data_IF_441901865814
#
_entry.id   IF_441901865814
#
_cell.length_a   1.000
_cell.length_b   1.000
_cell.length_c   1.000
_cell.angle_alpha   90.00
_cell.angle_beta   90.00
_cell.angle_gamma   90.00
#
_symmetry.space_group_name_H-M   'P 1'
#
loop_
_entity.id
_entity.type
_entity.pdbx_description
1 polymer ?
#
# COMPACT_ATOMS: atom_id res chain seq x y z
N UNK A 1 4.01 -22.19 -21.45
CA UNK A 1 3.30 -22.72 -20.63
C UNK A 1 1.90 -21.46 -21.31
N UNK A 2 1.17 -22.46 -21.06
CA UNK A 2 -0.18 -21.90 -21.49
C UNK A 2 -0.85 -21.01 -19.86
N UNK A 3 -0.95 -19.87 -20.11
CA UNK A 3 -2.00 -19.14 -19.30
C UNK A 3 -3.66 -19.89 -19.24
N UNK A 4 -3.77 -20.52 -18.71
CA UNK A 4 -5.66 -20.69 -18.47
C UNK A 4 -6.64 -19.53 -17.62
N UNK A 5 -5.93 -18.79 -17.32
CA UNK A 5 -6.71 -17.54 -17.29
C UNK A 5 -7.94 -17.24 -18.65
N UNK A 6 -6.41 -17.14 -19.54
CA UNK A 6 -7.25 -16.80 -20.83
C UNK A 6 -8.17 -17.25 -21.57
N UNK A 7 -8.37 -18.73 -21.22
CA UNK A 7 -9.15 -19.25 -21.47
C UNK A 7 -10.78 -19.23 -20.34
N UNK A 8 -10.57 -18.77 -19.06
CA UNK A 8 -11.59 -18.64 -18.71
C UNK A 8 -12.92 -18.09 -19.14
N UNK A 9 -14.25 -17.61 -19.71
CA UNK A 9 -15.23 -16.65 -20.23
C UNK A 9 -14.65 -15.20 -19.34
N UNK A 10 -14.45 -14.58 -19.88
CA UNK A 10 -14.73 -12.76 -19.41
C UNK A 10 -15.98 -12.44 -18.54
N UNK A 11 -17.20 -13.12 -18.52
CA UNK A 11 -17.93 -12.86 -17.56
C UNK A 11 -17.69 -13.54 -16.28
N UNK A 12 -17.00 -14.80 -16.08
CA UNK A 12 -16.74 -15.61 -14.47
C UNK A 12 -15.73 -14.43 -13.83
N UNK A 13 -15.18 -13.47 -14.57
CA UNK A 13 -13.81 -12.86 -14.15
C UNK A 13 -14.47 -11.64 -13.71
N UNK A 14 -14.10 -11.93 -12.24
CA UNK A 14 -14.22 -10.55 -11.61
C UNK A 14 -13.44 -9.37 -12.08
N UNK A 15 -14.13 -8.02 -12.21
CA UNK A 15 -13.41 -7.11 -13.15
C UNK A 15 -13.81 -5.73 -12.11
N UNK A 16 -12.30 -5.44 -12.37
CA UNK A 16 -11.86 -4.06 -11.31
C UNK A 16 -11.97 -2.97 -12.31
N UNK A 17 -12.20 -1.45 -11.79
CA UNK A 17 -12.11 -0.38 -12.00
C UNK A 17 -10.51 -0.14 -12.70
N UNK A 18 -10.23 0.10 -14.02
CA UNK A 18 -8.83 0.51 -15.01
C UNK A 18 -8.31 1.66 -13.87
N UNK A 19 -6.91 1.82 -13.75
CA UNK A 19 -6.41 3.19 -13.31
C UNK A 19 -4.91 2.56 -13.69
N UNK A 20 -4.40 3.70 -14.24
CA UNK A 20 -2.90 4.03 -15.20
C UNK A 20 -2.02 3.97 -14.48
N UNK A 21 -2.17 3.87 -12.94
CA UNK A 21 -0.77 3.72 -11.82
C UNK A 21 -0.75 2.68 -10.98
N UNK A 22 -1.95 1.77 -10.76
CA UNK A 22 -2.14 0.97 -10.01
C UNK A 22 -2.69 -0.32 -10.35
N UNK A 23 -3.04 -1.67 -10.63
CA UNK A 23 -3.53 -2.62 -10.84
C UNK A 23 -4.67 -2.94 -9.28
N UNK A 24 -6.27 -3.38 -9.72
CA UNK A 24 -7.13 -3.37 -8.64
C UNK A 24 -7.03 -4.51 -8.53
N UNK A 25 -7.57 -5.33 -7.21
CA UNK A 25 -7.25 -4.92 -6.19
C UNK A 25 -5.37 -5.18 -6.21
N UNK A 26 -5.06 -4.47 -5.02
CA UNK A 26 -3.78 -4.02 -4.72
C UNK A 26 -3.20 -4.55 -3.11
N UNK A 27 -2.34 -5.00 -3.06
CA UNK A 27 -1.33 -4.77 -1.45
C UNK A 27 -0.12 -3.81 -1.44
N UNK A 28 -0.48 -2.40 -0.49
CA UNK A 28 0.60 -1.51 -0.17
C UNK A 28 1.12 -1.78 0.74
N UNK A 29 2.45 -1.27 0.98
CA UNK A 29 3.29 -1.33 2.53
C UNK A 29 3.46 0.35 2.17
N UNK A 30 3.57 1.41 3.08
CA UNK A 30 3.69 2.82 2.79
C UNK A 30 4.95 2.70 4.35
N UNK A 31 5.95 2.74 4.43
CA UNK A 31 7.07 2.83 5.33
C UNK A 31 7.82 4.11 5.47
N UNK A 32 7.46 5.36 6.08
CA UNK A 32 8.11 6.26 6.41
C UNK A 32 8.20 7.25 7.27
N UNK A 33 9.48 7.33 8.17
CA UNK A 33 9.49 7.76 9.18
C UNK A 33 8.70 9.31 9.83
N UNK A 34 8.33 9.50 11.03
CA UNK A 34 7.44 10.46 11.41
C UNK A 34 7.74 12.18 10.51
N UNK A 35 6.69 12.43 10.21
CA UNK A 35 6.79 13.99 9.56
C UNK A 35 7.53 13.92 7.73
N UNK A 36 7.90 12.51 7.47
CA UNK A 36 8.12 12.84 6.39
C UNK A 36 7.26 12.14 4.93
N UNK A 37 5.68 12.62 5.32
CA UNK A 37 4.51 12.84 4.32
C UNK A 37 3.74 11.55 3.84
N UNK A 38 3.85 10.58 5.01
CA UNK A 38 3.22 9.24 5.04
C UNK A 38 1.91 9.40 4.73
N UNK A 39 0.73 10.04 5.58
CA UNK A 39 -0.46 10.49 5.03
C UNK A 39 -0.84 11.28 4.04
N UNK A 40 -0.11 12.50 3.91
CA UNK A 40 -0.03 12.77 2.17
C UNK A 40 0.20 11.73 1.12
N UNK A 41 0.88 11.15 1.59
CA UNK A 41 1.44 10.50 -0.34
C UNK A 41 0.09 9.22 0.08
N UNK A 42 -0.55 8.94 1.02
CA UNK A 42 -1.53 8.09 0.90
C UNK A 42 -2.70 9.06 0.29
N UNK A 43 -2.98 10.06 0.94
CA UNK A 43 -4.27 10.97 0.28
C UNK A 43 -3.65 11.18 -1.25
N UNK A 44 -2.23 11.10 -1.80
CA UNK A 44 -2.37 11.46 -3.12
C UNK A 44 -3.24 10.29 -4.34
N UNK A 45 -2.49 8.88 -3.23
CA UNK A 45 -2.70 7.82 -3.71
C UNK A 45 -4.70 7.60 -4.24
N UNK A 46 -5.24 8.13 -2.79
CA UNK A 46 -6.39 8.13 -3.32
C UNK A 46 -7.07 8.63 -3.95
N UNK A 47 -6.66 9.86 -4.25
CA UNK A 47 -6.88 11.28 -5.28
C UNK A 47 -6.62 10.25 -7.18
N UNK A 48 -5.63 10.00 -6.86
CA UNK A 48 -4.93 9.02 -8.33
C UNK A 48 -6.30 8.12 -8.21
N UNK A 49 -6.72 7.31 -7.25
CA UNK A 49 -7.62 6.20 -7.64
C UNK A 49 -9.09 7.01 -7.49
N UNK A 50 -8.87 7.78 -7.69
CA UNK A 50 -10.55 8.68 -7.75
C UNK A 50 -11.63 7.70 -7.93
N UNK A 51 -12.88 7.09 -7.57
CA UNK A 51 -13.93 6.90 -8.58
C UNK A 51 -13.57 5.16 -8.81
N UNK A 52 -12.46 4.41 -8.11
CA UNK A 52 -11.80 3.18 -8.02
C UNK A 52 -12.69 2.08 -7.04
N UNK A 53 -13.12 3.08 -5.98
CA UNK A 53 -13.70 2.40 -4.76
C UNK A 53 -15.11 2.61 -4.63
N UNK A 54 -16.04 1.93 -4.03
CA UNK A 54 -17.01 1.85 -3.77
C UNK A 54 -16.78 2.43 -2.35
N UNK A 55 -16.24 2.21 -1.65
CA UNK A 55 -15.47 1.81 0.00
C UNK A 55 -14.55 2.53 0.42
N UNK A 56 -14.07 3.49 1.31
CA UNK A 56 -12.90 3.04 1.70
C UNK A 56 -12.96 2.85 3.18
N UNK A 57 -11.99 2.57 4.28
CA UNK A 57 -12.04 2.06 5.42
C UNK A 57 -10.58 2.50 5.92
N UNK A 58 -10.34 3.49 6.95
CA UNK A 58 -9.07 3.33 7.73
C UNK A 58 -9.29 3.37 9.20
N UNK A 59 -8.32 2.18 9.29
CA UNK A 59 -8.58 1.69 10.87
C UNK A 59 -7.33 2.58 11.46
N UNK A 60 -7.71 3.33 12.39
CA UNK A 60 -6.31 3.77 13.22
C UNK A 60 -6.57 3.73 14.91
N UNK A 61 -5.79 3.77 15.48
CA UNK A 61 -5.83 4.32 16.87
C UNK A 61 -6.69 5.22 17.66
N UNK A 62 -6.57 6.27 16.98
CA UNK A 62 -6.92 7.84 16.86
C UNK A 62 -7.02 8.76 16.01
N UNK A 63 -8.66 9.11 15.51
CA UNK A 63 -8.84 9.80 14.26
C UNK A 63 -7.59 10.88 14.02
N UNK A 64 -7.38 11.34 12.73
CA UNK A 64 -7.02 12.65 12.57
C UNK A 64 -7.23 13.35 11.44
N UNK A 65 -6.95 15.21 11.70
CA UNK A 65 -7.71 15.85 10.61
C UNK A 65 -8.29 15.77 9.80
N UNK A 66 -7.25 14.88 8.73
CA UNK A 66 -6.85 14.30 7.35
C UNK A 66 -7.86 13.89 6.82
N UNK A 67 -8.24 12.48 7.66
CA UNK A 67 -9.31 11.87 7.55
C UNK A 67 -10.47 12.22 7.68
N UNK A 68 -10.59 12.91 8.64
CA UNK A 68 -11.98 14.31 8.12
C UNK A 68 -11.83 15.02 7.01
N UNK A 69 -11.50 15.43 6.71
CA UNK A 69 -11.10 15.82 5.57
C UNK A 69 -11.52 15.58 3.85
N UNK A 70 -10.99 14.38 4.18
CA UNK A 70 -11.08 12.82 3.43
C UNK A 70 -12.75 12.71 3.29
N UNK A 71 -13.42 12.30 4.53
CA UNK A 71 -15.08 12.10 4.64
C UNK A 71 -16.10 13.32 4.07
N UNK A 72 -15.25 14.61 3.92
CA UNK A 72 -15.94 15.49 3.34
C UNK A 72 -15.63 15.36 1.64
N UNK A 73 -14.89 15.15 1.36
CA UNK A 73 -14.54 15.16 0.17
C UNK A 73 -14.72 13.90 -0.66
N UNK A 74 -14.71 13.07 -0.12
CA UNK A 74 -14.95 11.65 -0.80
C UNK A 74 -16.16 10.61 -0.15
N UNK A 75 -16.96 10.37 -0.96
CA UNK A 75 -18.17 9.32 -0.44
C UNK A 75 -17.78 7.89 0.03
N UNK A 76 -18.70 7.78 0.95
CA UNK A 76 -18.25 6.41 1.46
C UNK A 76 -16.93 6.34 2.07
N UNK A 77 -16.43 6.96 3.32
CA UNK A 77 -15.36 7.02 3.49
C UNK A 77 -15.78 6.82 4.91
N UNK A 78 -15.18 5.59 5.58
CA UNK A 78 -15.16 4.91 7.19
C UNK A 78 -13.93 5.07 7.89
N UNK A 79 -14.15 5.58 9.08
CA UNK A 79 -12.68 5.52 9.99
C UNK A 79 -13.15 5.03 11.20
N UNK A 80 -12.49 3.82 11.70
CA UNK A 80 -12.77 3.30 12.62
C UNK A 80 -11.60 3.38 13.29
N UNK A 81 -11.87 3.50 15.08
CA UNK A 81 -11.35 4.23 15.92
C UNK A 81 -10.34 3.13 16.61
N UNK A 82 -9.54 3.40 17.75
CA UNK A 82 -9.45 2.36 19.05
C UNK A 82 -8.37 0.90 18.68
N UNK A 83 -8.05 1.56 17.34
CA UNK A 83 -6.84 -0.17 16.50
C UNK A 83 -8.17 -1.39 16.06
N UNK A 84 -9.11 -0.71 16.32
CA UNK A 84 -10.32 -1.66 15.62
C UNK A 84 -10.02 -2.20 14.04
N UNK A 85 -10.47 -3.76 13.58
CA UNK A 85 -10.63 -3.83 12.58
C UNK A 85 -11.44 -4.84 12.08
N UNK A 86 -12.21 -4.69 11.03
CA UNK A 86 -13.39 -4.80 10.79
C UNK A 86 -13.15 -6.73 10.25
N UNK A 87 -14.22 -7.44 9.70
CA UNK A 87 -13.80 -8.85 9.52
C UNK A 87 -14.50 -8.45 7.97
N UNK A 88 -13.41 -9.33 7.31
CA UNK A 88 -13.98 -8.90 5.50
C UNK A 88 -14.94 -9.60 5.46
N UNK A 89 -15.76 -10.54 6.13
CA UNK A 89 -17.20 -11.04 5.69
C UNK A 89 -18.26 -9.93 6.01
N UNK A 90 -18.40 -9.44 6.23
CA UNK A 90 -18.87 -7.57 7.28
C UNK A 90 -19.33 -6.76 5.46
N UNK A 91 -18.63 -7.20 4.51
CA UNK A 91 -18.75 -6.20 3.60
C UNK A 91 -19.15 -7.68 2.33
N UNK A 92 -19.89 -7.05 1.04
CA UNK A 92 -19.71 -7.55 -0.20
C UNK A 92 -18.44 -8.26 -0.62
N UNK A 93 -18.15 -9.26 -1.84
CA UNK A 93 -16.81 -9.60 -2.51
C UNK A 93 -17.17 -9.00 -3.75
N UNK A 94 -17.98 -8.04 -4.21
CA UNK A 94 -18.12 -7.66 -5.66
C UNK A 94 -17.68 -6.47 -6.09
N UNK A 95 -17.86 -5.62 -4.97
CA UNK A 95 -17.34 -4.36 -5.42
C UNK A 95 -15.69 -4.23 -5.14
N UNK A 96 -15.40 -3.05 -5.49
CA UNK A 96 -13.75 -3.04 -5.52
C UNK A 96 -13.82 -1.61 -3.93
N UNK A 97 -13.06 -2.23 -3.25
CA UNK A 97 -12.68 -1.75 -1.55
C UNK A 97 -11.44 -1.16 -1.52
N UNK A 98 -11.30 -0.26 -0.46
CA UNK A 98 -9.93 -0.05 0.04
C UNK A 98 -10.27 -0.33 1.46
N UNK A 99 -8.74 -0.88 2.17
CA UNK A 99 -8.80 -0.71 3.69
C UNK A 99 -7.29 0.06 4.07
N UNK A 100 -7.23 0.86 4.73
CA UNK A 100 -5.86 1.48 5.13
C UNK A 100 -5.74 1.16 6.42
N UNK A 101 -4.70 0.49 7.17
CA UNK A 101 -4.02 0.28 8.34
C UNK A 101 -3.28 1.56 8.79
N UNK A 102 -3.56 2.41 9.38
CA UNK A 102 -2.79 3.62 9.56
C UNK A 102 -1.87 3.39 11.26
N UNK A 103 -0.65 3.18 11.39
CA UNK A 103 0.25 3.37 12.58
C UNK A 103 -0.49 1.84 13.47
N UNK A 104 -1.01 0.76 12.86
CA UNK A 104 -1.49 -0.09 14.02
C UNK A 104 -0.28 -1.44 14.54
N UNK A 105 1.04 -0.81 14.03
CA UNK A 105 1.60 -2.00 14.46
C UNK A 105 2.16 -2.04 15.84
N UNK A 106 2.18 -1.41 16.54
CA UNK A 106 1.63 -1.90 18.03
C UNK A 106 0.38 -2.69 18.58
N UNK A 107 -0.26 -2.58 17.67
CA UNK A 107 -1.47 -3.64 18.13
C UNK A 107 -1.58 -4.78 18.51
N UNK A 108 -2.11 -5.13 19.30
CA UNK A 108 -2.04 -6.76 19.66
C UNK A 108 -2.29 -7.73 18.49
N UNK A 109 -1.38 -9.07 19.29
CA UNK A 109 -0.93 -9.71 17.80
C UNK A 109 -2.07 -10.47 16.89
N UNK A 110 -3.33 -10.31 17.76
CA UNK A 110 -5.21 -10.71 17.03
C UNK A 110 -5.16 -9.55 16.19
N UNK A 111 -5.07 -8.40 16.09
CA UNK A 111 -5.04 -7.57 15.27
C UNK A 111 -4.36 -7.52 14.66
N UNK A 112 -3.06 -7.50 14.24
CA UNK A 112 -1.77 -7.85 14.16
C UNK A 112 -2.53 -9.47 12.59
N UNK A 113 -2.88 -10.74 13.25
CA UNK A 113 -3.43 -11.27 12.33
C UNK A 113 -4.15 -11.45 11.49
N UNK A 114 -5.46 -10.51 12.03
CA UNK A 114 -6.28 -10.12 11.08
C UNK A 114 -6.45 -9.48 9.85
N UNK A 115 -5.27 -8.46 10.20
CA UNK A 115 -4.07 -7.55 9.01
C UNK A 115 -3.77 -8.31 8.24
N UNK A 116 -3.20 -9.48 8.75
CA UNK A 116 -2.46 -10.49 7.63
C UNK A 116 -3.19 -11.20 7.26
N UNK A 117 -4.55 -11.34 7.38
CA UNK A 117 -5.46 -12.21 6.80
C UNK A 117 -6.12 -11.79 4.94
N UNK A 118 -6.52 -9.80 5.76
CA UNK A 118 -6.50 -8.75 4.38
C UNK A 118 -5.82 -8.99 3.11
N UNK A 119 -4.08 -9.23 4.16
CA UNK A 119 -2.98 -9.19 2.97
C UNK A 119 -2.99 -10.56 2.44
N UNK A 120 -3.26 -11.21 2.86
CA UNK A 120 -3.59 -12.99 1.89
C UNK A 120 -4.49 -13.16 1.45
N UNK A 121 -5.83 -12.66 1.92
CA UNK A 121 -7.00 -13.45 1.12
C UNK A 121 -7.98 -12.54 0.88
N UNK A 122 -7.46 -11.20 1.05
CA UNK A 122 -8.25 -9.76 0.85
C UNK A 122 -8.81 -9.47 -0.82
N UNK A 123 -7.93 -9.72 -1.47
CA UNK A 123 -7.77 -9.47 -3.06
C UNK A 123 -8.76 -10.53 -3.59
N UNK A 124 -9.29 -11.27 -3.05
CA UNK A 124 -10.30 -12.73 -3.46
C UNK A 124 -11.60 -11.90 -3.23
N UNK A 125 -12.09 -11.14 -2.23
CA UNK A 125 -13.18 -10.47 -1.30
C UNK A 125 -13.14 -8.98 -2.30
N UNK A 126 -12.32 -8.68 -3.51
CA UNK A 126 -11.79 -7.19 -3.98
C UNK A 126 -11.50 -6.13 -2.77
N UNK A 127 -10.92 -6.54 -1.80
CA UNK A 127 -10.35 -5.89 -1.01
C UNK A 127 -8.53 -5.31 -1.92
N UNK A 128 -8.37 -3.58 -1.91
CA UNK A 128 -6.99 -3.27 -1.72
C UNK A 128 -6.93 -2.98 -0.53
N UNK A 129 -5.39 -2.89 -0.19
CA UNK A 129 -5.21 -2.99 1.14
C UNK A 129 -3.66 -1.91 1.20
N UNK A 130 -3.69 -0.90 2.09
CA UNK A 130 -2.42 0.23 2.08
C UNK A 130 -2.34 -0.40 4.27
N UNK A 131 -0.96 -1.20 4.19
CA UNK A 131 -0.45 -0.52 5.67
C UNK A 131 0.32 0.55 5.64
N UNK A 132 0.08 1.19 6.25
CA UNK A 132 0.98 2.71 7.25
C UNK A 132 1.81 2.42 8.25
N UNK A 133 3.53 2.54 8.20
CA UNK A 133 3.92 2.24 9.49
C UNK A 133 5.30 3.49 9.38
N UNK A 134 5.69 3.93 10.48
CA UNK A 134 7.38 4.63 10.78
C UNK A 134 8.17 3.50 10.54
N UNK A 135 8.07 2.50 10.61
CA UNK A 135 9.30 1.88 10.36
C UNK A 135 8.86 0.52 9.50
N UNK A 136 9.78 0.29 8.30
CA UNK A 136 9.38 -1.00 7.55
C UNK A 136 9.39 -2.18 8.00
N UNK A 137 10.46 -2.44 9.09
CA UNK A 137 10.81 -3.54 9.90
C UNK A 137 9.78 -3.86 10.99
N UNK A 138 9.30 -2.72 10.83
CA UNK A 138 7.91 -3.03 12.11
C UNK A 138 7.03 -3.95 11.41
N UNK A 139 6.60 -3.58 10.32
CA UNK A 139 5.56 -3.97 9.13
C UNK A 139 5.69 -5.52 9.27
N UNK A 140 4.94 -6.53 9.73
CA UNK A 140 4.85 -8.24 9.97
C UNK A 140 5.64 -8.59 8.38
N UNK A 141 6.43 -9.43 8.17
CA UNK A 141 6.62 -10.00 6.97
C UNK A 141 6.52 -10.39 6.25
N UNK A 142 5.17 -11.41 6.70
CA UNK A 142 3.97 -11.80 6.11
C UNK A 142 3.02 -10.40 5.09
N UNK A 143 2.92 -9.17 5.38
CA UNK A 143 2.35 -8.40 4.95
C UNK A 143 3.09 -7.51 4.20
N UNK A 144 4.25 -7.86 4.39
CA UNK A 144 5.57 -6.74 3.41
C UNK A 144 5.85 -8.12 1.97
N UNK A 145 5.85 -9.40 2.00
CA UNK A 145 6.57 -9.97 0.93
C UNK A 145 5.00 -9.87 0.11
N UNK A 146 3.90 -10.12 0.83
CA UNK A 146 2.79 -9.97 -0.04
C UNK A 146 2.43 -8.68 -0.55
N UNK A 147 2.93 -7.59 -0.49
CA UNK A 147 2.55 -6.21 -1.51
C UNK A 147 3.67 -6.56 -2.38
N UNK A 148 2.89 -5.95 -3.38
CA UNK A 148 3.21 -5.14 -4.40
C UNK A 148 3.97 -4.31 -4.69
N UNK A 149 3.34 -2.81 -4.22
CA UNK A 149 3.83 -1.86 -3.86
C UNK A 149 4.56 -1.31 -2.83
N UNK A 150 5.57 -0.77 -2.63
CA UNK A 150 6.17 -0.39 -1.68
C UNK A 150 6.94 0.70 -1.32
N UNK A 151 6.19 1.66 -0.69
CA UNK A 151 6.32 3.36 -0.76
C UNK A 151 7.33 3.22 0.52
N UNK A 152 8.68 3.87 -0.03
CA UNK A 152 9.56 4.19 1.00
C UNK A 152 9.56 5.73 1.05
N UNK A 153 9.84 6.57 2.58
CA UNK A 153 10.03 7.60 2.74
C UNK A 153 11.29 8.18 3.05
N UNK A 154 11.78 9.46 3.34
CA UNK A 154 12.64 9.71 3.80
C UNK A 154 13.56 9.15 4.78
N UNK A 155 15.05 9.56 5.06
CA UNK A 155 15.82 9.42 6.13
C UNK A 155 15.77 8.08 6.85
N UNK A 156 15.65 6.87 5.57
CA UNK A 156 16.03 5.25 6.46
C UNK A 156 17.69 5.88 6.12
N UNK A 157 18.27 4.94 7.00
CA UNK A 157 19.68 4.36 6.83
C UNK A 157 20.10 3.75 5.98
N UNK A 158 21.51 3.96 5.33
CA UNK A 158 22.17 2.94 4.39
C UNK A 158 21.54 1.55 4.80
N UNK A 159 22.30 1.05 6.34
CA UNK A 159 21.90 -0.42 6.79
C UNK A 159 20.54 -0.59 6.39
N UNK A 160 19.66 0.05 6.54
CA UNK A 160 18.23 -0.19 6.48
C UNK A 160 17.66 -0.28 4.98
N UNK A 161 18.47 0.61 4.17
CA UNK A 161 17.96 0.54 2.49
C UNK A 161 18.44 -0.90 2.41
N UNK A 162 19.70 -1.58 2.62
CA UNK A 162 20.53 -2.33 2.45
C UNK A 162 19.56 -3.55 2.42
N UNK A 163 19.03 -3.50 3.46
CA UNK A 163 18.11 -5.19 4.08
C UNK A 163 17.04 -4.83 3.28
N UNK A 164 16.19 -3.73 3.31
CA UNK A 164 15.36 -3.28 2.43
C UNK A 164 15.33 -3.96 0.89
N UNK A 165 16.51 -3.47 0.34
CA UNK A 165 16.88 -3.79 -1.38
C UNK A 165 17.11 -5.41 -1.32
N UNK A 166 17.12 -6.04 -0.48
CA UNK A 166 17.66 -7.80 -0.26
C UNK A 166 15.76 -8.19 -0.18
N UNK A 167 14.89 -7.70 0.48
CA UNK A 167 13.36 -8.21 0.24
C UNK A 167 12.64 -8.43 -1.03
N UNK A 168 13.05 -7.64 -1.81
CA UNK A 168 12.64 -7.82 -3.17
C UNK A 168 13.52 -8.31 -4.21
N UNK A 169 12.62 -9.04 -5.23
CA UNK A 169 13.71 -9.60 -6.95
C UNK A 169 14.29 -8.35 -7.51
N UNK A 170 15.61 -8.12 -7.29
CA UNK A 170 15.82 -6.74 -7.93
C UNK A 170 17.58 -7.52 -8.60
N UNK A 171 17.94 -7.43 -9.56
CA UNK A 171 18.99 -6.94 -10.19
C UNK A 171 20.13 -5.87 -9.79
N UNK A 172 19.38 -4.42 -9.08
CA UNK A 172 20.44 -3.50 -9.01
C UNK A 172 21.19 -3.53 -7.13
N UNK A 173 22.41 -3.50 -7.34
CA UNK A 173 23.13 -3.06 -6.78
C UNK A 173 23.16 -2.50 -5.21
N UNK A 174 23.14 -2.59 -4.03
CA UNK A 174 22.82 -2.22 -3.10
C UNK A 174 22.97 -0.81 -3.10
N UNK A 175 24.14 -0.44 -3.44
CA UNK A 175 24.75 1.09 -3.37
C UNK A 175 24.14 1.47 -4.24
N UNK A 176 24.05 1.34 -5.61
CA UNK A 176 22.96 1.92 -6.58
C UNK A 176 21.48 2.44 -6.09
N UNK A 177 21.33 1.02 -5.68
CA UNK A 177 19.60 1.26 -4.71
C UNK A 177 19.82 2.60 -3.57
N UNK A 178 20.64 2.05 -2.87
CA UNK A 178 20.68 3.50 -1.82
C UNK A 178 20.67 4.92 -2.70
N UNK A 179 21.26 5.02 -3.57
CA UNK A 179 22.33 6.39 -4.30
C UNK A 179 21.03 6.81 -4.82
N UNK A 180 20.34 5.37 -5.40
CA UNK A 180 19.15 5.86 -6.52
C UNK A 180 17.81 6.30 -5.07
N UNK A 181 17.74 5.85 -4.11
CA UNK A 181 16.64 6.11 -3.09
C UNK A 181 17.20 7.33 -2.65
N UNK A 182 18.11 8.03 -2.57
CA UNK A 182 18.84 9.44 -1.62
C UNK A 182 18.76 10.49 -2.85
N UNK A 183 18.25 9.93 -4.33
CA UNK A 183 17.84 11.11 -5.17
C UNK A 183 16.47 11.31 -5.39
N UNK A 184 15.94 10.12 -5.35
CA UNK A 184 14.50 10.10 -5.40
C UNK A 184 13.63 11.05 -4.23
N UNK A 185 13.82 10.70 -2.83
CA UNK A 185 13.86 11.75 -1.83
C UNK A 185 14.44 12.62 -1.03
N UNK A 186 15.18 13.37 -2.35
CA UNK A 186 16.18 14.19 -1.81
C UNK A 186 15.65 15.59 -1.21
N UNK A 187 14.25 15.91 -1.50
CA UNK A 187 13.10 16.98 -1.20
C UNK A 187 11.92 16.38 -0.17
N UNK A 188 11.65 17.57 0.93
CA UNK A 188 11.08 17.50 1.85
C UNK A 188 9.56 16.68 1.04
N UNK A 189 8.77 15.81 1.75
CA UNK A 189 8.00 15.12 0.94
C UNK A 189 8.21 14.34 -0.10
N UNK A 190 8.87 13.92 -0.24
CA UNK A 190 9.44 13.11 -1.26
C UNK A 190 9.78 11.57 -0.99
N UNK A 191 8.85 11.11 -1.82
CA UNK A 191 8.85 9.38 -1.65
C UNK A 191 9.23 8.47 -3.10
N UNK A 192 9.75 7.29 -2.66
CA UNK A 192 9.99 6.41 -3.78
C UNK A 192 9.11 5.36 -3.48
N UNK A 193 8.24 5.26 -4.68
CA UNK A 193 7.91 3.86 -5.11
C UNK A 193 8.57 2.51 -5.68
N UNK A 194 8.25 1.68 -4.97
CA UNK A 194 8.84 0.45 -5.74
C UNK A 194 7.71 -0.65 -5.94
N UNK A 195 7.12 -0.77 -7.25
CA UNK A 195 6.37 -1.58 -8.42
C UNK A 195 7.29 -2.68 -8.25
N UNK A 196 7.00 -3.51 -7.35
CA UNK A 196 7.74 -5.52 -7.57
C UNK A 196 6.92 -6.25 -8.40
N UNK A 197 5.79 -6.38 -9.08
CA UNK A 197 5.19 -6.90 -10.24
C UNK A 197 5.82 -6.17 -11.36
N UNK A 198 5.98 -4.83 -11.70
CA UNK A 198 6.53 -4.41 -12.63
C UNK A 198 7.81 -4.62 -12.56
N UNK A 199 8.56 -4.65 -11.74
CA UNK A 199 9.77 -4.28 -11.16
C UNK A 199 10.34 -2.41 -11.61
N UNK A 200 9.57 -1.73 -11.00
CA UNK A 200 9.75 -0.37 -11.53
C UNK A 200 10.01 0.39 -10.52
N UNK A 201 10.44 1.51 -10.98
CA UNK A 201 11.15 2.61 -9.39
C UNK A 201 10.19 3.71 -10.04
N UNK A 202 9.25 4.75 -8.74
CA UNK A 202 8.83 6.04 -9.69
C UNK A 202 8.98 6.84 -8.14
N UNK A 203 9.37 7.92 -8.68
CA UNK A 203 9.39 8.91 -7.63
C UNK A 203 7.94 9.52 -7.41
N UNK A 204 7.70 9.74 -6.20
CA UNK A 204 6.28 10.86 -5.61
C UNK A 204 5.08 10.11 -6.75
N UNK A 205 5.10 8.03 -6.41
CA UNK A 205 4.50 7.46 -6.97
C UNK A 205 3.98 7.79 -8.37
N UNK A 206 4.58 8.43 -9.19
CA UNK A 206 3.82 8.97 -10.56
C UNK A 206 5.16 8.71 -11.47
N UNK A 207 6.07 9.33 -10.81
CA UNK A 207 7.23 9.31 -12.10
C UNK A 207 8.19 8.43 -12.25
N UNK A 208 8.47 7.90 -13.19
CA UNK A 208 9.53 7.04 -13.58
C UNK A 208 10.79 7.11 -13.30
N UNK A 209 11.40 6.45 -12.58
CA UNK A 209 12.96 6.70 -12.55
C UNK A 209 14.07 5.71 -13.41
N UNK A 210 13.54 4.31 -12.96
CA UNK A 210 13.97 3.36 -13.63
C UNK A 210 13.11 1.82 -13.03
N UNK A 211 13.80 0.64 -13.89
CA UNK A 211 13.56 -0.99 -13.49
C UNK A 211 14.08 -0.98 -12.30
N UNK A 212 13.27 -2.07 -11.66
CA UNK A 212 13.99 -2.71 -10.49
C UNK A 212 14.49 -3.81 -10.83
#
# INVERSE_FOLDING_TARGET
MQNFYESIPKTKLKRFPKNPHFELPFRMVVASPSGSGKSNTVLYIIALLSKCFTRIIICTKTNETLYDHLKDTIDNVQVIEEGMVPAMSEYDSETSKLIIFDDLVLEPKKTQAQIGQYFIRGRKAAWSMIYISQSYFGIPKTIRINSQYVILGRNLTSRDLGIICRDFPTDIPIKTFIDLYKRTTSEKMTTMLMDITDRKIYRNVIEYVCDL
#
